data_IF_464120288368
#
_entry.id   IF_464120288368
#
_cell.length_a   1.000
_cell.length_b   1.000
_cell.length_c   1.000
_cell.angle_alpha   90.00
_cell.angle_beta   90.00
_cell.angle_gamma   90.00
#
_symmetry.space_group_name_H-M   'P 1'
#
loop_
_entity.id
_entity.type
_entity.pdbx_description
1 polymer ?
#
# COMPACT_ATOMS: atom_id res chain seq x y z
N UNK A 1 -25.02 -7.84 -20.26
CA UNK A 1 -23.50 -7.41 -20.39
C UNK A 1 -23.55 -7.09 -18.95
N UNK A 2 -22.65 -8.34 -18.33
CA UNK A 2 -22.35 -8.22 -16.73
C UNK A 2 -21.68 -6.60 -16.52
N UNK A 3 -21.30 -6.37 -15.15
CA UNK A 3 -20.91 -5.10 -15.07
C UNK A 3 -19.38 -5.35 -15.28
N UNK A 4 -19.23 -6.48 -14.66
CA UNK A 4 -17.85 -7.12 -14.93
C UNK A 4 -17.00 -6.77 -16.52
N UNK A 5 -17.96 -7.42 -17.72
CA UNK A 5 -17.60 -6.91 -18.24
C UNK A 5 -17.61 -5.40 -19.51
N UNK A 6 -18.86 -4.96 -18.75
CA UNK A 6 -18.65 -3.63 -19.06
C UNK A 6 -16.98 -2.42 -18.60
N UNK A 7 -16.69 -2.86 -17.38
CA UNK A 7 -15.33 -2.07 -16.83
C UNK A 7 -14.42 -2.72 -17.65
N UNK A 8 -14.29 -3.92 -18.18
CA UNK A 8 -12.81 -4.71 -19.25
C UNK A 8 -13.36 -4.21 -19.88
N UNK A 9 -14.33 -3.89 -20.72
CA UNK A 9 -14.41 -3.05 -22.39
C UNK A 9 -13.69 -1.35 -22.49
N UNK A 10 -14.59 -1.14 -21.03
CA UNK A 10 -13.71 0.38 -20.83
C UNK A 10 -12.04 0.48 -20.51
N UNK A 11 -11.70 -0.17 -19.84
CA UNK A 11 -10.49 -0.17 -19.58
C UNK A 11 -9.40 -0.35 -20.34
N UNK A 12 -9.84 -2.02 -22.23
CA UNK A 12 -9.52 -1.80 -23.25
C UNK A 12 -9.59 -0.96 -23.90
N UNK A 13 -10.85 -0.31 -24.31
CA UNK A 13 -10.80 1.18 -24.82
C UNK A 13 -9.80 2.24 -24.04
N UNK A 14 -9.30 2.38 -23.43
CA UNK A 14 -8.10 3.00 -22.60
C UNK A 14 -7.17 2.72 -22.36
N UNK A 15 -6.99 1.51 -23.29
CA UNK A 15 -5.64 1.25 -23.12
C UNK A 15 -4.72 0.58 -21.94
N UNK A 16 -5.96 0.38 -21.31
CA UNK A 16 -5.23 -0.44 -20.06
C UNK A 16 -4.91 -2.00 -20.31
N UNK A 17 -3.74 -2.02 -19.64
CA UNK A 17 -3.45 -3.28 -19.43
C UNK A 17 -4.54 -4.56 -17.94
N UNK A 18 -5.65 -4.71 -18.80
CA UNK A 18 -7.26 -5.20 -17.86
C UNK A 18 -7.07 -6.72 -18.61
N UNK A 19 -7.39 -7.32 -17.78
CA UNK A 19 -7.02 -8.94 -17.20
C UNK A 19 -8.59 -9.80 -16.53
N UNK A 20 -9.06 -10.47 -17.46
CA UNK A 20 -9.91 -12.03 -17.18
C UNK A 20 -9.72 -12.76 -15.99
N UNK A 21 -10.34 -13.03 -14.81
CA UNK A 21 -10.08 -14.21 -14.33
C UNK A 21 -8.53 -14.31 -14.20
N UNK A 22 -7.55 -12.99 -13.46
CA UNK A 22 -6.91 -12.73 -13.39
C UNK A 22 -6.00 -13.42 -12.18
N UNK A 23 -4.68 -14.48 -11.40
CA UNK A 23 -5.01 -15.26 -10.12
C UNK A 23 -4.08 -14.01 -9.34
N UNK A 24 -4.58 -14.04 -8.30
CA UNK A 24 -4.40 -12.92 -7.51
C UNK A 24 -3.05 -13.26 -6.64
N UNK A 25 -2.92 -14.76 -6.68
CA UNK A 25 -1.58 -14.98 -6.23
C UNK A 25 -0.23 -14.82 -6.99
N UNK A 26 -0.63 -14.14 -8.43
CA UNK A 26 0.28 -13.16 -8.82
C UNK A 26 0.80 -11.87 -8.42
N UNK A 27 -0.07 -11.35 -7.46
CA UNK A 27 -0.33 -9.82 -7.45
C UNK A 27 -0.54 -9.80 -5.52
N UNK A 28 -0.30 -11.00 -5.06
CA UNK A 28 -0.10 -11.37 -3.27
C UNK A 28 1.33 -11.28 -3.20
N UNK A 29 2.18 -10.78 -2.13
CA UNK A 29 3.45 -11.41 -1.66
C UNK A 29 3.42 -12.34 -0.57
N UNK A 30 2.04 -12.88 -0.09
CA UNK A 30 1.73 -14.37 0.27
C UNK A 30 1.84 -15.48 -0.39
N UNK A 31 1.77 -14.65 -2.21
CA UNK A 31 1.64 -15.88 -3.44
C UNK A 31 0.42 -16.60 -3.21
N UNK A 32 -0.53 -16.64 -2.77
CA UNK A 32 -2.09 -17.39 -2.88
C UNK A 32 -3.04 -16.72 -2.72
N UNK A 33 -4.04 -17.25 -3.28
CA UNK A 33 -5.69 -16.39 -3.93
C UNK A 33 -6.43 -16.50 -4.73
N UNK A 34 -7.13 -16.82 -4.89
CA UNK A 34 -7.82 -17.12 -6.33
C UNK A 34 -8.04 -16.03 -7.08
N UNK A 35 -8.93 -16.12 -8.03
CA UNK A 35 -9.00 -15.32 -9.33
C UNK A 35 -9.84 -13.77 -9.04
N UNK A 36 -9.24 -12.44 -9.45
CA UNK A 36 -10.23 -11.57 -9.87
C UNK A 36 -11.24 -11.63 -11.21
N UNK A 37 -12.49 -11.56 -11.04
CA UNK A 37 -12.93 -11.08 -12.36
C UNK A 37 -12.42 -10.13 -13.59
N UNK A 38 -11.57 -9.05 -12.49
CA UNK A 38 -11.54 -8.35 -13.67
C UNK A 38 -10.06 -7.62 -12.70
N UNK A 39 -8.78 -7.40 -13.60
CA UNK A 39 -7.75 -6.81 -12.88
C UNK A 39 -7.19 -6.03 -13.75
N UNK A 40 -7.18 -4.31 -13.55
CA UNK A 40 -6.88 -3.27 -14.38
C UNK A 40 -5.83 -2.78 -13.84
N UNK A 41 -4.39 -2.86 -15.02
CA UNK A 41 -3.40 -1.35 -14.24
C UNK A 41 -3.52 -0.06 -15.12
N UNK A 42 -3.96 0.82 -13.95
CA UNK A 42 -4.15 2.59 -14.84
C UNK A 42 -2.71 3.10 -14.11
N UNK A 43 -2.80 3.66 -15.47
CA UNK A 43 -1.12 4.32 -15.63
C UNK A 43 -1.23 5.76 -15.23
N UNK A 44 -2.23 6.35 -15.58
CA UNK A 44 -2.82 7.92 -15.47
C UNK A 44 -4.12 8.14 -15.13
N UNK A 45 -3.88 9.49 -14.30
CA UNK A 45 -5.42 9.92 -13.58
C UNK A 45 -6.26 9.75 -14.77
N UNK A 46 -6.32 9.89 -15.53
CA UNK A 46 -7.36 10.31 -16.96
C UNK A 46 -8.14 8.83 -16.79
N UNK A 47 -7.33 8.01 -16.68
CA UNK A 47 -7.46 6.20 -16.61
C UNK A 47 -8.21 6.10 -16.20
N UNK A 48 -7.85 6.12 -14.44
CA UNK A 48 -8.09 6.09 -13.14
C UNK A 48 -9.67 6.55 -12.82
N UNK A 49 -9.61 8.07 -13.31
CA UNK A 49 -11.27 8.86 -13.50
C UNK A 49 -12.24 8.24 -14.17
N UNK A 50 -11.48 7.35 -15.36
CA UNK A 50 -12.98 7.27 -16.36
C UNK A 50 -13.37 5.86 -15.98
N UNK A 51 -12.14 4.79 -15.31
CA UNK A 51 -12.78 3.46 -14.82
C UNK A 51 -13.88 3.49 -13.75
N UNK A 52 -13.41 4.64 -12.53
CA UNK A 52 -13.96 4.90 -11.25
C UNK A 52 -15.37 5.51 -11.36
N UNK A 53 -15.51 6.33 -12.63
CA UNK A 53 -16.84 6.95 -12.91
C UNK A 53 -17.71 5.60 -13.57
N UNK A 54 -16.95 4.65 -14.49
CA UNK A 54 -18.02 3.74 -14.73
C UNK A 54 -18.22 2.69 -14.24
N UNK A 55 -17.21 1.83 -13.11
CA UNK A 55 -17.92 1.25 -11.93
C UNK A 55 -18.70 2.25 -10.88
N UNK A 56 -18.90 3.48 -11.01
CA UNK A 56 -20.05 4.01 -9.79
C UNK A 56 -21.40 4.28 -10.51
N UNK A 57 -21.13 4.32 -12.40
CA UNK A 57 -22.52 4.05 -13.34
C UNK A 57 -22.93 2.90 -13.05
N UNK A 58 -22.18 1.46 -13.29
CA UNK A 58 -22.59 0.31 -12.98
C UNK A 58 -22.90 -0.38 -12.12
N UNK A 59 -22.39 0.40 -10.86
CA UNK A 59 -22.59 -0.49 -9.07
C UNK A 59 -21.60 -1.43 -9.33
N UNK A 60 -20.38 -1.45 -9.81
CA UNK A 60 -19.55 -2.52 -9.88
C UNK A 60 -18.76 -2.20 -9.00
N UNK A 61 -18.75 -3.46 -7.88
CA UNK A 61 -17.43 -3.19 -6.81
C UNK A 61 -15.83 -3.09 -7.11
N UNK A 62 -14.90 -2.37 -6.68
CA UNK A 62 -13.90 -2.32 -7.11
C UNK A 62 -12.80 -2.17 -5.52
N UNK A 63 -11.65 -2.71 -5.84
CA UNK A 63 -11.17 -2.52 -4.71
C UNK A 63 -9.44 -2.04 -5.54
N UNK A 64 -8.86 -1.31 -4.71
CA UNK A 64 -7.46 -1.08 -4.79
C UNK A 64 -6.47 -1.49 -3.91
N UNK A 65 -5.47 -2.47 -5.26
CA UNK A 65 -4.60 -3.29 -4.89
C UNK A 65 -3.12 -2.76 -5.00
N UNK A 66 -2.40 -1.99 -3.98
CA UNK A 66 -0.91 -1.98 -3.99
C UNK A 66 0.37 -3.32 -4.60
N UNK A 67 1.00 -3.33 -3.69
CA UNK A 67 1.90 -4.46 -3.85
C UNK A 67 0.97 -5.63 -3.30
N UNK A 68 0.09 -5.73 -2.63
CA UNK A 68 -0.73 -7.07 -2.12
C UNK A 68 0.28 -7.54 -0.95
N UNK A 69 0.93 -6.69 -0.06
CA UNK A 69 1.66 -7.24 0.99
C UNK A 69 0.86 -7.29 2.59
N UNK A 70 -0.67 -6.79 2.68
CA UNK A 70 -0.86 -6.85 3.72
C UNK A 70 -2.61 -7.20 3.49
N UNK A 71 -2.43 -7.83 2.77
CA UNK A 71 -3.79 -8.66 2.09
C UNK A 71 -3.84 -10.37 2.06
N UNK A 72 -4.88 -10.66 2.41
CA UNK A 72 -5.20 -12.28 1.81
C UNK A 72 -6.19 -12.20 1.08
N UNK A 73 -6.22 -13.00 -0.42
CA UNK A 73 -7.37 -13.21 -1.14
C UNK A 73 -7.56 -14.60 -0.80
N UNK A 74 -9.19 -14.89 -0.94
CA UNK A 74 -9.55 -16.25 -0.40
C UNK A 74 -9.32 -17.11 -1.75
N UNK A 75 -9.88 -18.28 -2.18
CA UNK A 75 -9.72 -19.25 -2.78
C UNK A 75 -10.75 -19.29 -3.41
N UNK A 76 -12.01 -18.84 -3.45
CA UNK A 76 -12.89 -18.34 -4.52
C UNK A 76 -12.31 -17.29 -5.18
N UNK A 77 -11.85 -16.31 -4.96
CA UNK A 77 -11.02 -15.11 -5.71
C UNK A 77 -11.89 -13.66 -4.58
N UNK A 78 -11.97 -12.59 -6.10
CA UNK A 78 -12.52 -11.69 -5.67
C UNK A 78 -13.24 -11.14 -6.78
N UNK A 79 -14.45 -11.34 -6.37
CA UNK A 79 -15.97 -10.97 -7.34
C UNK A 79 -15.93 -9.23 -7.92
N UNK A 80 -15.53 -8.80 -8.52
CA UNK A 80 -15.14 -7.67 -9.56
C UNK A 80 -13.61 -7.01 -9.83
N UNK A 81 -13.66 -5.98 -9.60
CA UNK A 81 -12.68 -5.69 -10.26
C UNK A 81 -11.72 -5.01 -9.51
N UNK A 82 -10.50 -5.42 -9.79
CA UNK A 82 -9.09 -4.86 -9.09
C UNK A 82 -8.67 -4.02 -9.66
N UNK A 83 -8.11 -2.78 -8.93
CA UNK A 83 -7.37 -1.89 -9.68
C UNK A 83 -6.23 -1.85 -9.20
N UNK A 84 -5.24 -1.15 -9.78
CA UNK A 84 -3.41 -1.25 -9.79
C UNK A 84 -3.00 -0.10 -10.18
N UNK A 85 -2.60 0.94 -9.30
CA UNK A 85 -1.67 2.24 -10.23
C UNK A 85 -0.47 1.91 -10.48
N UNK A 86 0.17 2.21 -11.42
CA UNK A 86 1.02 2.26 -12.22
C UNK A 86 1.48 3.59 -12.74
N UNK A 87 2.66 3.29 -14.14
CA UNK A 87 2.95 4.04 -14.87
C UNK A 87 2.89 5.63 -14.13
N UNK A 88 2.62 6.99 -14.57
CA UNK A 88 2.29 8.11 -13.90
C UNK A 88 1.99 8.26 -12.35
N UNK A 89 1.80 7.00 -11.26
CA UNK A 89 1.53 7.02 -10.23
C UNK A 89 2.40 6.33 -9.75
N UNK A 90 3.67 6.13 -10.11
CA UNK A 90 4.77 5.75 -9.64
C UNK A 90 5.83 6.35 -9.93
N UNK A 91 5.62 7.74 -10.24
CA UNK A 91 6.84 8.69 -10.43
C UNK A 91 7.04 9.18 -9.02
N UNK A 92 8.53 9.48 -8.85
CA UNK A 92 9.49 10.25 -6.99
C UNK A 92 10.21 11.64 -8.52
N UNK A 93 9.90 12.95 -7.53
CA UNK A 93 10.61 13.87 -7.90
C UNK A 93 10.62 14.82 -6.57
N UNK A 94 11.90 15.15 -6.76
CA UNK A 94 12.05 16.51 -5.89
C UNK A 94 11.27 17.70 -6.00
N UNK A 95 10.85 18.67 -4.80
CA UNK A 95 9.97 19.67 -5.47
C UNK A 95 11.14 20.85 -5.23
N UNK A 96 11.61 20.56 -3.81
CA UNK A 96 12.76 21.36 -3.12
C UNK A 96 13.69 20.86 -2.86
N UNK A 97 14.92 21.24 -2.18
CA UNK A 97 16.06 20.37 -1.10
C UNK A 97 15.89 19.74 -0.15
N UNK A 98 14.29 19.91 0.29
CA UNK A 98 13.89 18.96 1.34
C UNK A 98 12.61 17.97 1.27
N UNK A 99 12.33 18.50 0.37
CA UNK A 99 10.40 17.80 -0.13
C UNK A 99 10.47 16.98 -1.35
N UNK A 100 10.22 15.66 -1.47
CA UNK A 100 10.08 14.78 -2.59
C UNK A 100 8.41 14.77 -2.75
N UNK A 101 8.08 14.47 -3.97
CA UNK A 101 6.80 13.80 -3.96
C UNK A 101 6.70 12.51 -4.60
N UNK A 102 5.98 11.71 -4.59
CA UNK A 102 5.97 10.17 -4.94
C UNK A 102 4.70 9.94 -5.11
N UNK A 103 4.50 9.23 -6.66
CA UNK A 103 3.11 8.82 -6.37
C UNK A 103 3.11 7.63 -5.59
N UNK A 104 1.06 7.22 -5.61
CA UNK A 104 0.84 6.47 -4.45
C UNK A 104 1.37 5.29 -5.02
N UNK A 105 1.61 4.81 -6.20
CA UNK A 105 1.59 3.17 -7.03
C UNK A 105 3.51 2.71 -7.00
N UNK A 106 4.38 3.76 -6.59
CA UNK A 106 5.32 3.68 -6.26
C UNK A 106 5.72 2.85 -5.02
N UNK A 107 6.71 1.49 -5.43
CA UNK A 107 7.30 0.87 -4.05
C UNK A 107 7.59 1.70 -3.49
N UNK A 108 7.54 1.59 -1.93
CA UNK A 108 7.81 2.20 -0.67
C UNK A 108 9.32 2.31 -0.78
N UNK A 109 10.01 0.88 -0.67
CA UNK A 109 11.29 1.05 -1.31
C UNK A 109 12.48 1.76 -2.17
N UNK A 110 11.61 2.03 -3.62
CA UNK A 110 12.03 2.98 -4.59
C UNK A 110 12.00 4.34 -3.74
N UNK A 111 10.87 4.79 -3.10
CA UNK A 111 10.81 6.24 -2.27
C UNK A 111 12.18 6.63 -1.46
N UNK A 112 12.56 5.55 -0.17
CA UNK A 112 13.96 5.75 0.31
C UNK A 112 14.73 5.64 -0.42
N UNK A 113 15.27 4.81 -1.49
CA UNK A 113 16.31 4.61 -1.94
C UNK A 113 16.64 5.92 -2.96
N UNK A 114 14.96 6.52 -3.51
CA UNK A 114 15.33 7.92 -3.97
C UNK A 114 16.28 8.78 -2.80
N UNK A 115 15.57 9.37 -1.44
CA UNK A 115 15.34 10.32 -0.43
C UNK A 115 17.17 10.03 -0.18
N UNK A 116 17.55 8.56 -0.01
CA UNK A 116 18.89 8.15 0.41
C UNK A 116 19.95 9.50 -0.61
N UNK A 117 19.77 8.98 -1.66
CA UNK A 117 20.33 9.66 -2.78
C UNK A 117 20.74 10.54 -2.88
N UNK A 118 19.24 11.63 -2.63
CA UNK A 118 18.93 12.98 -2.58
C UNK A 118 19.89 13.43 -1.41
N UNK A 119 20.01 12.56 0.07
CA UNK A 119 20.91 12.90 0.68
C UNK A 119 19.79 13.52 2.12
N UNK A 120 18.49 13.21 1.78
CA UNK A 120 17.25 12.98 2.80
C UNK A 120 16.90 11.84 3.71
N UNK A 121 16.84 12.51 4.99
CA UNK A 121 16.83 11.38 5.85
C UNK A 121 15.29 11.83 6.44
N UNK A 122 14.40 10.72 7.24
CA UNK A 122 13.25 10.26 8.00
C UNK A 122 12.28 9.14 7.18
N UNK A 123 13.26 8.54 5.69
CA UNK A 123 12.49 7.23 5.75
C UNK A 123 12.93 6.44 5.63
N UNK A 124 14.03 5.91 6.71
CA UNK A 124 14.43 4.84 6.57
C UNK A 124 14.22 3.57 7.31
N UNK A 125 13.35 4.04 8.55
CA UNK A 125 12.44 2.87 8.84
C UNK A 125 11.58 1.77 7.76
N UNK A 126 11.35 2.63 6.58
CA UNK A 126 10.62 1.78 5.42
C UNK A 126 11.01 1.09 3.98
N UNK A 127 12.33 1.04 4.71
CA UNK A 127 13.32 0.35 4.02
C UNK A 127 12.80 -0.62 3.40
N UNK A 128 12.42 -1.50 4.80
CA UNK A 128 12.15 -2.87 4.60
C UNK A 128 10.69 -3.34 3.94
N UNK A 129 9.82 -2.22 4.12
CA UNK A 129 8.30 -2.88 3.67
C UNK A 129 7.73 -3.11 2.55
N UNK A 130 7.53 -4.07 2.07
CA UNK A 130 7.23 -4.49 0.87
C UNK A 130 5.92 -4.03 0.34
N UNK A 131 5.63 -2.73 0.08
CA UNK A 131 4.61 -2.06 0.12
C UNK A 131 4.62 -0.85 -1.02
N UNK A 132 3.10 -0.04 -1.72
CA UNK A 132 3.47 0.59 -2.16
C UNK A 132 3.42 2.22 -0.75
N UNK A 133 4.09 2.76 -1.88
CA UNK A 133 3.26 4.09 -1.14
C UNK A 133 1.81 4.48 -1.05
N UNK A 134 0.94 4.83 -1.31
CA UNK A 134 -0.47 4.75 -1.43
C UNK A 134 -1.07 3.46 -0.15
N UNK A 135 -0.30 2.51 -0.06
CA UNK A 135 -0.93 1.25 0.77
C UNK A 135 0.01 1.89 2.19
N UNK A 136 1.04 2.60 1.99
CA UNK A 136 1.74 2.67 3.29
C UNK A 136 0.90 3.90 3.79
N UNK A 137 0.41 4.79 3.24
CA UNK A 137 0.03 6.10 3.79
C UNK A 137 -1.64 5.53 4.55
N UNK A 138 -2.22 4.88 3.59
CA UNK A 138 -3.63 3.99 4.10
C UNK A 138 -3.58 3.40 5.46
N UNK A 139 -2.54 3.25 5.81
CA UNK A 139 -1.99 1.94 6.68
C UNK A 139 -1.61 2.63 7.72
N UNK A 140 -1.10 4.23 7.74
CA UNK A 140 0.14 4.79 8.67
C UNK A 140 1.29 3.65 9.10
N UNK A 141 2.19 3.65 7.80
CA UNK A 141 3.16 2.25 8.12
C UNK A 141 4.31 2.78 9.11
N UNK A 142 4.34 1.52 9.82
CA UNK A 142 5.59 2.08 10.71
C UNK A 142 6.67 0.81 11.20
N UNK A 143 7.52 1.08 11.31
CA UNK A 143 8.69 0.06 12.11
C UNK A 143 9.70 0.90 12.08
N UNK A 144 10.25 0.05 13.34
CA UNK A 144 11.31 0.25 14.08
C UNK A 144 11.46 2.35 14.71
N UNK A 145 10.25 2.24 15.09
CA UNK A 145 10.11 4.25 15.82
C UNK A 145 9.40 4.77 14.79
N UNK A 146 9.54 4.73 13.65
CA UNK A 146 9.31 5.82 12.83
C UNK A 146 7.66 5.17 11.78
N UNK A 147 7.05 5.93 11.54
CA UNK A 147 5.83 6.23 11.26
C UNK A 147 5.37 7.11 9.85
N UNK A 148 4.45 6.66 8.97
CA UNK A 148 3.89 7.52 7.80
C UNK A 148 3.74 9.22 8.46
N UNK A 149 3.27 8.91 9.27
CA UNK A 149 2.79 10.34 10.15
C UNK A 149 3.78 11.27 10.23
N UNK A 150 5.14 10.29 10.25
CA UNK A 150 6.31 11.82 10.83
C UNK A 150 7.08 12.20 9.50
N UNK A 151 6.78 11.89 8.68
CA UNK A 151 7.59 12.30 7.60
C UNK A 151 6.69 13.02 6.47
N UNK A 152 5.12 12.93 6.12
CA UNK A 152 4.14 13.31 5.19
C UNK A 152 3.86 14.26 5.59
N UNK A 153 3.47 15.30 4.67
CA UNK A 153 3.24 16.85 4.93
C UNK A 153 1.87 16.92 4.18
N UNK A 154 1.72 16.24 3.49
CA UNK A 154 0.19 15.86 2.41
C UNK A 154 -0.06 15.18 1.74
N UNK A 155 -0.85 14.91 1.36
CA UNK A 155 -1.72 13.59 0.52
C UNK A 155 -2.53 14.00 -0.65
N UNK A 156 -2.46 13.52 -1.94
CA UNK A 156 -3.05 14.00 -2.92
C UNK A 156 -4.21 12.56 -3.51
N UNK A 157 -5.12 12.75 -3.44
CA UNK A 157 -6.55 11.77 -4.09
C UNK A 157 -7.57 12.16 -4.94
N UNK A 158 -8.54 11.22 -5.11
CA UNK A 158 -9.77 11.07 -5.74
C UNK A 158 -10.72 10.92 -5.02
N UNK A 159 -11.71 11.85 -4.70
CA UNK A 159 -13.10 11.26 -3.59
C UNK A 159 -13.65 10.49 -3.96
N UNK A 160 -14.97 9.95 -3.33
CA UNK A 160 -16.04 9.11 -4.23
C UNK A 160 -16.89 10.00 -5.26
N UNK A 161 -16.64 11.06 -5.46
CA UNK A 161 -17.15 11.90 -6.25
C UNK A 161 -16.62 11.96 -7.73
N UNK A 162 -15.60 11.65 -7.39
CA UNK A 162 -14.36 11.95 -8.64
C UNK A 162 -13.40 13.13 -8.90
N UNK A 163 -13.60 13.56 -7.92
CA UNK A 163 -13.45 15.14 -7.51
C UNK A 163 -11.66 15.18 -7.05
N UNK A 164 -10.92 16.02 -7.90
CA UNK A 164 -8.86 15.64 -7.41
C UNK A 164 -9.10 16.47 -6.01
N UNK A 165 -8.55 16.06 -4.93
CA UNK A 165 -8.62 16.57 -3.46
C UNK A 165 -7.31 16.35 -3.13
N UNK A 166 -6.89 17.33 -2.06
CA UNK A 166 -5.24 17.05 -1.38
C UNK A 166 -5.75 17.17 0.43
N UNK A 167 -5.04 16.83 1.35
CA UNK A 167 -5.74 16.34 2.51
C UNK A 167 -4.25 16.67 2.90
N UNK A 168 -3.84 17.93 4.17
CA UNK A 168 -2.72 18.36 5.12
C UNK A 168 -2.76 17.16 6.00
N UNK A 169 -1.47 16.83 6.29
CA UNK A 169 -1.16 16.21 7.57
C UNK A 169 -1.26 15.88 8.75
N UNK A 170 -2.07 17.23 9.38
CA UNK A 170 -2.83 17.23 10.40
C UNK A 170 -4.31 16.83 10.64
N UNK A 171 -4.75 16.50 8.98
CA UNK A 171 -6.40 16.19 8.83
C UNK A 171 -5.92 14.45 8.29
N UNK A 172 -5.08 13.99 8.19
CA UNK A 172 -4.90 12.69 7.84
C UNK A 172 -5.06 11.48 8.84
N UNK A 173 -5.50 12.17 10.28
CA UNK A 173 -6.43 11.27 11.00
C UNK A 173 -5.23 9.62 11.43
N UNK A 174 -3.66 10.70 11.44
CA UNK A 174 -3.41 8.88 11.42
C UNK A 174 -3.33 8.72 13.01
N UNK A 175 -3.23 7.15 12.58
CA UNK A 175 -3.16 6.65 14.51
C UNK A 175 -2.44 5.03 14.19
N UNK A 176 -2.58 4.05 15.06
CA UNK A 176 -1.85 2.44 14.67
C UNK A 176 -2.62 1.77 13.63
N UNK A 177 -1.83 1.73 12.51
CA UNK A 177 -2.19 0.96 11.52
C UNK A 177 -3.83 1.77 10.65
N UNK A 178 -4.02 2.83 10.85
CA UNK A 178 -5.14 3.57 10.58
C UNK A 178 -4.60 4.81 9.85
N UNK A 179 -5.83 5.34 8.92
CA UNK A 179 -5.69 6.90 8.34
C UNK A 179 -7.23 7.56 8.09
N UNK A 180 -7.03 8.54 8.09
CA UNK A 180 -8.64 9.12 7.32
C UNK A 180 -9.28 8.45 6.02
N UNK A 181 -8.60 7.48 4.98
CA UNK A 181 -8.75 6.99 4.11
C UNK A 181 -9.20 5.64 4.25
N UNK A 182 -8.83 5.42 5.16
CA UNK A 182 -9.89 3.79 6.12
C UNK A 182 -11.25 4.00 6.20
N UNK A 183 -11.68 5.47 6.50
CA UNK A 183 -13.36 5.35 6.45
C UNK A 183 -13.65 6.66 5.50
N UNK A 184 -13.23 7.49 4.34
CA UNK A 184 -13.97 8.12 3.73
C UNK A 184 -13.58 7.97 1.98
N UNK A 185 -13.65 6.90 2.00
CA UNK A 185 -13.46 5.57 0.45
C UNK A 185 -12.47 6.50 -1.09
N UNK A 186 -11.75 7.64 -0.16
CA UNK A 186 -11.29 8.25 -1.12
C UNK A 186 -9.78 7.23 -1.43
N UNK A 187 -9.39 7.35 -2.74
CA UNK A 187 -8.17 7.22 -3.52
C UNK A 187 -7.20 7.89 -3.71
N UNK A 188 -5.66 7.28 -2.53
CA UNK A 188 -5.10 7.89 -2.82
C UNK A 188 -3.87 8.03 -4.04
N UNK A 189 -3.80 8.90 -4.41
CA UNK A 189 -2.63 9.23 -5.97
C UNK A 189 -1.31 9.34 -5.56
N UNK A 190 -1.08 10.29 -4.44
CA UNK A 190 0.48 10.39 -4.16
C UNK A 190 0.56 11.24 -3.29
N UNK A 191 1.55 11.40 -2.68
CA UNK A 191 2.04 12.11 -1.16
C UNK A 191 3.05 12.89 -1.61
N UNK A 192 3.26 14.16 -0.68
CA UNK A 192 4.56 15.19 -0.67
C UNK A 192 5.16 14.93 0.38
N UNK A 193 6.75 14.36 0.77
CA UNK A 193 7.22 14.08 1.87
C UNK A 193 8.09 15.76 2.70
N UNK A 194 7.99 15.38 3.62
CA UNK A 194 9.26 16.75 3.79
C UNK A 194 10.25 16.14 4.83
N UNK A 195 11.90 15.75 4.59
CA UNK A 195 12.37 15.27 5.29
C UNK A 195 13.59 16.10 5.58
N UNK A 196 14.74 15.36 5.84
CA UNK A 196 15.69 16.35 6.52
C UNK A 196 17.06 16.17 5.71
N UNK A 197 17.96 17.33 5.86
CA UNK A 197 18.95 16.86 4.99
C UNK A 197 20.34 16.12 6.09
N UNK A 198 20.68 15.10 5.23
CA UNK A 198 21.88 14.56 6.35
C UNK A 198 22.87 13.66 5.48
N UNK A 199 23.69 13.22 5.54
CA UNK A 199 25.08 12.20 5.13
C UNK A 199 23.95 11.08 4.12
N UNK A 200 24.27 10.86 3.14
CA UNK A 200 23.59 9.76 2.34
C UNK A 200 24.53 8.05 2.81
N UNK A 201 25.60 8.47 3.07
CA UNK A 201 26.46 7.41 3.43
C UNK A 201 25.80 6.74 5.44
N UNK A 202 25.29 7.49 6.19
CA UNK A 202 24.75 7.78 7.59
C UNK A 202 23.58 7.20 6.86
N UNK A 203 22.31 7.79 5.86
CA UNK A 203 20.86 7.55 5.46
C UNK A 203 21.16 6.02 5.15
N UNK A 204 22.64 5.46 4.34
CA UNK A 204 22.50 4.01 3.89
C UNK A 204 22.84 2.64 5.33
N UNK A 205 24.10 3.77 6.22
CA UNK A 205 23.95 2.65 7.54
C UNK A 205 22.87 2.96 7.93
N UNK A 206 21.68 3.56 8.56
CA UNK A 206 20.18 3.41 9.08
C UNK A 206 19.72 2.51 8.49
N UNK A 207 19.55 2.71 6.87
CA UNK A 207 18.90 1.25 6.38
C UNK A 207 19.03 -0.14 6.46
N UNK A 208 20.65 0.08 6.05
CA UNK A 208 21.14 -1.34 6.55
C UNK A 208 21.14 -2.02 7.66
N UNK A 209 21.29 -1.37 9.03
CA UNK A 209 20.94 -1.65 10.64
C UNK A 209 19.69 -2.20 10.69
N UNK A 210 18.52 -1.15 9.76
CA UNK A 210 16.49 -1.66 10.16
C UNK A 210 16.70 -2.84 8.81
N UNK A 211 17.38 -3.39 7.61
CA UNK A 211 17.53 -4.53 7.02
C UNK A 211 17.54 -6.15 7.88
N UNK A 212 19.15 -5.53 8.39
CA UNK A 212 19.83 -6.90 8.91
C UNK A 212 19.06 -6.83 10.00
N UNK A 213 18.59 -6.12 11.19
CA UNK A 213 17.19 -6.53 12.00
C UNK A 213 16.21 -7.41 11.55
N UNK A 214 15.43 -6.94 10.37
CA UNK A 214 14.15 -7.13 9.73
C UNK A 214 15.08 -8.90 9.31
N UNK A 215 15.88 -9.29 8.63
CA UNK A 215 16.76 -10.51 7.89
C UNK A 215 16.55 -11.36 9.17
N UNK A 216 17.09 -11.08 10.15
CA UNK A 216 17.48 -11.71 11.36
C UNK A 216 16.78 -12.29 12.40
N UNK A 217 15.11 -11.37 11.90
CA UNK A 217 13.89 -11.46 12.88
C UNK A 217 12.81 -11.93 12.04
N UNK A 218 12.45 -11.74 10.95
CA UNK A 218 11.47 -12.42 9.70
C UNK A 218 12.40 -13.49 8.91
N UNK A 219 11.59 -14.43 8.56
CA UNK A 219 11.98 -15.61 7.23
C UNK A 219 11.36 -14.96 6.35
N UNK A 220 12.44 -13.74 5.52
CA UNK A 220 11.84 -13.52 4.69
C UNK A 220 12.38 -14.01 3.37
N UNK A 221 12.24 -15.44 3.01
CA UNK A 221 12.80 -16.25 2.34
C UNK A 221 11.08 -16.87 1.77
N UNK A 222 10.17 -16.76 2.81
CA UNK A 222 8.74 -17.74 2.83
C UNK A 222 7.98 -16.10 2.84
N UNK A 223 6.74 -16.35 1.56
CA UNK A 223 5.76 -15.68 1.23
C UNK A 223 5.01 -15.06 2.62
N UNK A 224 4.36 -14.20 2.41
CA UNK A 224 3.99 -13.60 3.85
C UNK A 224 2.92 -11.88 3.21
N UNK A 225 1.93 -12.09 4.35
CA UNK A 225 0.64 -10.86 3.88
C UNK A 225 1.25 -10.01 5.35
N UNK A 226 2.40 -10.45 5.60
CA UNK A 226 2.80 -9.40 7.29
C UNK A 226 1.95 -9.99 8.22
N UNK A 227 2.03 -9.01 9.67
CA UNK A 227 1.54 -9.29 10.55
C UNK A 227 0.16 -9.98 11.24
N UNK A 228 -0.48 -10.80 11.11
CA UNK A 228 -1.83 -11.09 10.85
C UNK A 228 -2.63 -10.32 12.17
N UNK A 229 -1.92 -10.41 13.67
CA UNK A 229 -2.74 -9.36 14.36
C UNK A 229 -2.55 -8.51 14.89
N UNK A 230 -2.57 -7.91 15.06
CA UNK A 230 -2.56 -6.14 15.79
C UNK A 230 -1.93 -6.29 16.65
N UNK A 231 -0.53 -5.64 17.56
CA UNK A 231 -0.03 -5.58 18.61
C UNK A 231 -0.93 -4.94 19.35
N UNK A 232 -1.24 -5.43 20.61
CA UNK A 232 -1.88 -4.60 21.43
C UNK A 232 -1.67 -3.99 22.56
N UNK A 233 -1.95 -2.91 23.01
CA UNK A 233 -1.23 -2.22 24.13
C UNK A 233 -0.50 -2.55 25.15
N UNK A 234 0.64 -2.72 25.35
CA UNK A 234 1.35 -3.25 26.53
C UNK A 234 1.94 -4.20 26.08
N UNK A 235 1.40 -5.26 25.15
CA UNK A 235 1.72 -6.56 24.88
C UNK A 235 2.38 -6.63 23.17
N UNK A 236 3.23 -8.17 23.47
CA UNK A 236 3.31 -8.15 22.05
C UNK A 236 2.24 -9.46 21.52
N UNK A 237 1.76 -9.49 20.58
CA UNK A 237 0.89 -10.37 20.01
C UNK A 237 1.37 -12.40 20.01
N UNK A 238 2.79 -11.94 19.25
CA UNK A 238 3.40 -13.53 19.57
C UNK A 238 3.01 -14.37 21.08
N UNK A 239 3.52 -13.49 22.25
CA UNK A 239 3.64 -13.92 23.19
C UNK A 239 2.06 -14.06 24.11
N UNK A 240 1.10 -13.36 23.73
CA UNK A 240 -0.47 -13.82 24.06
C UNK A 240 -0.55 -15.24 23.32
N UNK A 241 -0.36 -15.42 21.67
CA UNK A 241 -1.28 -15.99 21.18
C UNK A 241 -0.46 -17.73 21.89
N UNK A 242 1.02 -17.45 22.44
CA UNK A 242 1.76 -18.71 23.14
C UNK A 242 1.63 -18.89 24.14
N UNK A 243 0.84 -18.52 24.87
CA UNK A 243 0.27 -18.05 26.57
C UNK A 243 -0.88 -18.64 26.57
N UNK A 244 -1.99 -18.06 25.06
CA UNK A 244 -3.26 -18.49 25.36
C UNK A 244 -3.44 -19.79 24.98
N UNK A 245 -4.78 -20.61 25.81
CA UNK A 245 -4.81 -22.12 25.65
C UNK A 245 -5.53 -22.14 24.03
N UNK A 246 -5.27 -23.11 23.55
CA UNK A 246 -5.30 -23.19 22.15
C UNK A 246 -6.76 -24.34 22.18
N UNK A 247 -7.65 -24.04 21.46
CA UNK A 247 -8.88 -25.36 21.18
C UNK A 247 -8.63 -26.31 20.84
N UNK A 248 -7.12 -26.77 20.64
CA UNK A 248 -6.73 -27.85 20.09
C UNK A 248 -6.15 -29.01 21.83
N UNK A 249 -5.77 -27.70 22.67
CA UNK A 249 -5.32 -28.18 23.58
C UNK A 249 -6.45 -28.91 24.83
N UNK A 250 -7.82 -28.71 24.52
CA UNK A 250 -8.55 -29.03 25.01
C UNK A 250 -9.51 -30.53 24.70
N UNK A 251 -9.04 -30.71 23.46
CA UNK A 251 -8.94 -32.11 23.02
C UNK A 251 -7.93 -33.54 23.22
N UNK A 252 -7.29 -32.72 24.03
CA UNK A 252 -6.22 -33.99 24.54
C UNK A 252 -6.77 -34.82 26.06
N UNK A 253 -7.34 -34.02 27.12
CA UNK A 253 -7.83 -34.13 28.13
C UNK A 253 -9.12 -35.22 28.06
#
# INVERSE_FOLDING_TARGET
>A
MDTTDIIYNCAQKLDCDARRFEPMSRHTSFKIGGKADVYIKVTNLSQLMKILKECDVCKEKYILLGNGSNVLVPDEGIHGTVLRLDGDFRNISLIDDTTIYCGAGAALGSLCKFAQKCGLSGLEFAWGIPGTVGGALFMNAGAYGGEMKDVVYSVSHITQNGDIGRTEAENLEFGYRTSVYRKNGCIITGAVFKLKKDAPEEIQNRMNDYMNRRSTKQPLEYPSAGSVFKRPEGAFAGCLLYTSPSPRDGLLS
#
